data_IF_237575712082
#
_entry.id   IF_237575712082
#
_cell.length_a   1.000
_cell.length_b   1.000
_cell.length_c   1.000
_cell.angle_alpha   90.00
_cell.angle_beta   90.00
_cell.angle_gamma   90.00
#
_symmetry.space_group_name_H-M   'P 1'
#
loop_
_entity.id
_entity.type
_entity.pdbx_description
1 polymer ?
#
# COMPACT_ATOMS: atom_id res chain seq x y z
N UNK A 1 18.55 -13.77 -11.18
CA UNK A 1 17.69 -13.95 -9.84
C UNK A 1 16.86 -15.00 -9.84
N UNK A 2 17.05 -16.35 -9.50
CA UNK A 2 15.50 -17.41 -9.74
C UNK A 2 15.08 -16.92 -8.54
N UNK A 3 13.83 -16.53 -8.65
CA UNK A 3 13.08 -16.69 -7.58
C UNK A 3 12.39 -18.13 -7.05
N UNK A 4 13.15 -18.58 -6.90
CA UNK A 4 13.13 -20.22 -5.59
C UNK A 4 12.35 -20.21 -4.84
N UNK A 5 11.03 -20.95 -4.26
CA UNK A 5 10.76 -21.51 -3.08
C UNK A 5 11.89 -21.79 -2.53
N UNK A 6 12.11 -21.64 -1.16
CA UNK A 6 13.01 -22.28 -0.38
C UNK A 6 13.04 -22.92 0.73
N UNK A 7 13.28 -23.91 1.25
CA UNK A 7 12.96 -24.77 2.54
C UNK A 7 13.66 -24.09 3.70
N UNK A 8 13.32 -23.59 4.53
CA UNK A 8 13.90 -22.41 5.90
C UNK A 8 13.65 -23.20 6.55
N UNK A 9 12.90 -24.26 7.20
CA UNK A 9 12.67 -24.94 8.12
C UNK A 9 11.38 -26.44 8.28
N UNK A 10 11.08 -27.21 9.05
CA UNK A 10 10.37 -28.04 9.46
C UNK A 10 8.99 -27.31 9.10
N UNK A 11 8.58 -27.82 8.57
CA UNK A 11 6.45 -27.72 8.52
C UNK A 11 6.09 -27.49 9.43
N UNK A 12 5.51 -26.11 10.09
CA UNK A 12 4.84 -25.47 11.12
C UNK A 12 2.97 -26.31 10.80
N UNK A 13 2.98 -26.52 12.55
CA UNK A 13 1.34 -26.72 12.70
C UNK A 13 0.46 -25.79 12.49
N UNK A 14 -0.74 -26.14 11.83
CA UNK A 14 -1.94 -25.59 11.60
C UNK A 14 -2.71 -26.29 10.46
N UNK A 15 -3.65 -25.33 9.79
CA UNK A 15 -4.92 -26.39 9.12
C UNK A 15 -4.77 -25.94 7.76
N UNK A 16 -4.36 -24.58 7.39
CA UNK A 16 -4.34 -23.61 6.29
C UNK A 16 -2.81 -23.27 5.66
N UNK A 17 -3.26 -22.91 4.28
CA UNK A 17 -2.05 -22.56 3.93
C UNK A 17 -1.68 -21.28 4.31
N UNK A 18 -0.58 -20.32 5.19
CA UNK A 18 -0.45 -19.38 5.41
C UNK A 18 0.67 -18.49 4.77
N UNK A 19 0.67 -17.55 4.11
CA UNK A 19 1.53 -16.54 4.08
C UNK A 19 2.04 -15.62 4.93
N UNK A 20 3.11 -15.19 5.54
CA UNK A 20 4.25 -14.23 6.23
C UNK A 20 4.51 -13.36 5.82
N UNK A 21 4.22 -11.77 5.43
CA UNK A 21 4.89 -11.04 4.52
C UNK A 21 5.84 -10.45 6.11
N UNK A 22 6.93 -10.54 5.35
CA UNK A 22 8.37 -10.05 6.42
C UNK A 22 8.42 -8.67 5.68
N UNK A 23 9.32 -8.24 6.95
CA UNK A 23 9.75 -6.31 6.30
C UNK A 23 11.50 -6.64 6.54
N UNK A 24 12.05 -5.91 5.65
CA UNK A 24 13.23 -5.90 6.15
C UNK A 24 14.03 -4.38 6.12
N UNK A 25 14.37 -3.85 7.38
CA UNK A 25 14.83 -2.44 7.17
C UNK A 25 15.84 -1.73 6.05
N UNK A 26 16.90 -2.67 6.54
CA UNK A 26 17.80 -2.08 5.23
C UNK A 26 17.48 -1.81 4.17
N UNK A 27 16.50 -2.78 3.35
CA UNK A 27 15.83 -2.79 1.89
C UNK A 27 15.45 -0.86 1.75
N UNK A 28 14.71 -0.32 3.21
CA UNK A 28 13.77 0.49 2.73
C UNK A 28 15.13 1.53 3.01
N UNK A 29 15.52 1.56 4.24
CA UNK A 29 16.71 2.47 5.19
C UNK A 29 17.56 2.77 4.62
N UNK A 30 18.47 2.15 3.72
CA UNK A 30 19.87 2.69 2.71
C UNK A 30 19.27 3.99 2.08
N UNK A 31 17.98 3.93 1.78
CA UNK A 31 17.64 5.64 0.85
C UNK A 31 16.69 6.27 2.28
N UNK A 32 16.11 5.97 2.71
CA UNK A 32 14.83 6.75 3.50
C UNK A 32 15.61 6.61 5.07
N UNK A 33 16.34 6.07 5.80
CA UNK A 33 16.93 6.13 7.24
C UNK A 33 15.86 5.39 7.92
N UNK A 34 15.07 6.11 9.05
CA UNK A 34 14.33 5.36 9.61
C UNK A 34 12.75 5.69 9.21
N UNK A 35 12.91 6.50 8.14
CA UNK A 35 11.64 6.85 7.60
C UNK A 35 10.75 5.72 6.94
N UNK A 36 11.56 4.96 6.49
CA UNK A 36 11.81 3.18 5.87
C UNK A 36 10.94 2.31 6.50
N UNK A 37 10.59 2.54 7.79
CA UNK A 37 9.67 1.76 8.35
C UNK A 37 8.25 1.81 7.96
N UNK A 38 8.09 3.14 7.55
CA UNK A 38 6.29 3.56 7.14
C UNK A 38 6.25 3.00 5.73
N UNK A 39 7.57 3.67 5.05
CA UNK A 39 7.69 2.67 3.28
C UNK A 39 7.52 0.92 3.61
N UNK A 40 7.98 0.08 4.37
CA UNK A 40 7.90 -1.66 5.08
C UNK A 40 6.03 -1.55 4.29
N UNK A 41 5.83 -1.06 5.44
CA UNK A 41 4.46 -1.09 5.57
C UNK A 41 3.60 -0.49 4.66
N UNK A 42 3.93 0.41 3.69
CA UNK A 42 2.78 0.43 2.62
C UNK A 42 3.49 -0.35 1.60
N UNK A 43 4.39 -1.09 1.29
CA UNK A 43 4.91 -2.01 0.32
C UNK A 43 3.96 -3.41 0.20
N UNK A 44 4.33 -3.59 1.76
CA UNK A 44 3.59 -4.81 2.14
C UNK A 44 2.10 -4.66 2.11
N UNK A 45 1.34 -3.12 2.51
CA UNK A 45 -0.20 -3.01 2.31
C UNK A 45 -0.16 -3.18 0.89
N UNK A 46 0.52 -2.39 -0.11
CA UNK A 46 0.48 -2.77 -2.13
C UNK A 46 0.45 -3.90 -2.24
N UNK A 47 1.31 -4.60 -1.37
CA UNK A 47 1.61 -5.89 -2.47
C UNK A 47 0.03 -7.22 -1.41
N UNK A 48 -0.03 -7.14 -0.48
CA UNK A 48 -0.98 -7.47 -0.05
C UNK A 48 -2.65 -7.71 -0.76
N UNK A 49 -2.81 -6.16 -1.13
CA UNK A 49 -3.75 -5.90 -2.14
C UNK A 49 -4.20 -6.34 -3.26
N UNK A 50 -2.53 -6.80 -3.98
CA UNK A 50 -2.47 -7.56 -4.80
C UNK A 50 -2.95 -9.21 -4.99
N UNK A 51 -2.54 -9.75 -3.46
CA UNK A 51 -2.19 -10.95 -3.21
C UNK A 51 -3.67 -10.84 -2.90
N UNK A 52 -4.82 -10.51 -1.95
CA UNK A 52 -6.06 -10.63 -1.71
C UNK A 52 -6.61 -10.35 -3.25
N UNK A 53 -6.75 -9.23 -4.24
CA UNK A 53 -7.31 -9.51 -5.22
C UNK A 53 -7.49 -11.15 -6.01
N UNK A 54 -5.96 -11.04 -6.35
CA UNK A 54 -6.12 -12.43 -6.79
C UNK A 54 -6.42 -13.56 -6.48
N UNK A 55 -6.20 -13.50 -4.83
CA UNK A 55 -6.94 -15.28 -3.94
C UNK A 55 -8.47 -14.68 -4.50
N UNK A 56 -8.63 -13.64 -4.04
CA UNK A 56 -11.03 -13.19 -4.64
C UNK A 56 -11.00 -14.07 -5.97
N UNK A 57 -10.32 -13.20 -7.30
CA UNK A 57 -10.00 -13.73 -8.59
C UNK A 57 -10.31 -15.79 -8.54
N UNK A 58 -8.70 -16.25 -7.76
CA UNK A 58 -9.19 -17.61 -7.79
C UNK A 58 -10.25 -17.92 -6.78
N UNK A 59 -11.23 -18.03 -6.25
CA UNK A 59 -12.24 -18.46 -5.68
C UNK A 59 -11.48 -19.14 -3.85
N UNK A 60 -10.39 -18.34 -3.82
CA UNK A 60 -9.60 -19.30 -2.24
C UNK A 60 -10.26 -17.45 -1.32
N UNK A 61 -10.57 -18.33 -0.66
CA UNK A 61 -10.96 -17.76 0.93
C UNK A 61 -9.80 -16.88 1.59
N UNK A 62 -9.92 -15.79 1.66
CA UNK A 62 -8.32 -15.26 2.03
C UNK A 62 -8.68 -14.42 3.73
N UNK A 63 -7.57 -14.57 4.04
CA UNK A 63 -7.52 -13.77 6.08
C UNK A 63 -6.67 -13.00 6.70
N UNK A 64 -6.82 -11.86 6.06
CA UNK A 64 -5.87 -10.96 6.67
C UNK A 64 -5.72 -10.61 7.71
N UNK A 65 -4.53 -10.37 8.36
CA UNK A 65 -4.43 -10.35 10.29
C UNK A 65 -2.86 -9.65 10.13
N UNK A 66 -3.57 -8.57 11.08
CA UNK A 66 -2.72 -7.45 11.49
C UNK A 66 -2.10 -7.93 12.65
N UNK A 67 -2.43 -8.58 13.68
CA UNK A 67 -2.14 -8.77 15.41
C UNK A 67 -1.94 -10.57 15.13
N UNK A 68 -1.07 -10.39 15.45
CA UNK A 68 -0.11 -12.17 15.66
C UNK A 68 0.46 -12.23 16.81
N UNK A 69 1.18 -13.26 17.16
CA UNK A 69 2.15 -13.29 18.09
C UNK A 69 3.47 -13.43 17.71
N UNK A 70 4.28 -11.98 17.82
CA UNK A 70 4.93 -10.88 17.23
C UNK A 70 6.50 -12.35 17.49
N UNK A 71 6.71 -12.37 18.26
CA UNK A 71 8.40 -12.89 18.80
C UNK A 71 7.60 -14.59 18.17
N UNK A 72 6.94 -15.49 18.62
CA UNK A 72 6.94 -16.69 17.72
C UNK A 72 6.83 -16.68 16.08
N UNK A 73 6.02 -15.94 15.99
CA UNK A 73 6.19 -15.85 14.45
C UNK A 73 7.68 -15.38 13.57
N UNK A 74 7.94 -14.31 14.45
CA UNK A 74 9.42 -13.88 14.24
C UNK A 74 10.16 -15.20 14.01
N UNK A 75 10.27 -15.71 15.33
CA UNK A 75 11.30 -17.36 14.98
C UNK A 75 10.79 -17.82 13.79
N UNK A 76 9.26 -18.51 13.75
CA UNK A 76 9.02 -19.54 12.84
C UNK A 76 9.70 -19.05 11.10
N UNK A 77 9.85 -17.26 11.28
CA UNK A 77 10.25 -17.07 9.61
C UNK A 77 11.98 -16.97 10.15
N UNK A 78 12.73 -17.05 10.63
CA UNK A 78 13.74 -17.52 10.74
C UNK A 78 14.61 -15.71 10.97
N UNK A 79 13.62 -15.33 11.29
CA UNK A 79 13.63 -13.65 11.48
C UNK A 79 14.42 -13.16 13.09
N UNK A 80 15.14 -12.10 13.29
CA UNK A 80 15.98 -11.56 14.79
C UNK A 80 14.82 -10.73 15.19
N UNK A 81 14.06 -10.33 14.62
CA UNK A 81 13.22 -8.43 15.13
C UNK A 81 14.08 -7.60 14.54
N UNK A 82 15.29 -7.41 14.48
CA UNK A 82 16.08 -6.04 14.76
C UNK A 82 16.20 -6.12 12.72
N UNK A 83 16.56 -6.69 12.07
CA UNK A 83 17.00 -6.51 10.52
C UNK A 83 16.11 -7.38 9.17
N UNK A 84 15.18 -8.25 9.73
CA UNK A 84 13.85 -8.84 9.60
C UNK A 84 12.70 -9.04 10.87
N UNK A 85 11.08 -8.84 10.06
CA UNK A 85 10.58 -8.98 11.09
C UNK A 85 9.39 -9.28 10.50
N UNK A 86 8.45 -10.21 10.63
CA UNK A 86 6.76 -10.15 10.70
C UNK A 86 6.16 -8.36 10.13
N UNK A 87 5.24 -8.66 8.97
CA UNK A 87 4.39 -7.31 9.17
C UNK A 87 2.53 -7.63 9.00
N UNK A 88 2.61 -8.55 8.81
CA UNK A 88 1.26 -9.49 8.28
C UNK A 88 0.92 -10.88 7.98
N UNK A 89 0.31 -11.49 8.06
CA UNK A 89 -0.41 -13.06 7.77
C UNK A 89 -1.63 -13.15 7.01
N UNK A 90 -1.28 -13.59 6.39
CA UNK A 90 -2.27 -13.87 5.10
C UNK A 90 -3.20 -15.75 5.18
N UNK A 91 -4.04 -15.84 5.25
CA UNK A 91 -4.39 -17.33 5.27
C UNK A 91 -4.92 -17.45 4.13
N UNK A 92 -4.55 -18.90 3.62
CA UNK A 92 -5.52 -18.67 1.99
C UNK A 92 -6.31 -20.50 2.69
N UNK A 93 -7.50 -20.14 2.95
CA UNK A 93 -8.42 -20.92 3.46
C UNK A 93 -9.34 -20.95 4.90
N UNK A 94 -10.34 -21.60 5.22
CA UNK A 94 -10.50 -21.79 6.45
C UNK A 94 -9.84 -22.81 7.67
N UNK A 95 -9.69 -22.33 8.80
CA UNK A 95 -8.54 -22.72 9.60
C UNK A 95 -8.10 -22.36 10.52
N UNK A 96 -7.00 -23.02 11.21
CA UNK A 96 -6.35 -22.23 11.95
C UNK A 96 -4.67 -21.96 11.39
N UNK A 97 -4.35 -21.00 11.54
CA UNK A 97 -3.42 -20.44 10.17
C UNK A 97 -1.80 -21.27 11.13
N UNK A 98 -0.96 -21.52 10.38
CA UNK A 98 0.20 -22.81 10.21
C UNK A 98 1.51 -21.76 11.23
N UNK A 99 1.34 -20.77 12.45
CA UNK A 99 2.19 -20.56 13.30
C UNK A 99 2.91 -21.36 14.28
N UNK A 100 2.43 -22.94 13.88
CA UNK A 100 3.21 -23.41 15.24
C UNK A 100 4.44 -23.59 15.03
N UNK A 101 5.94 -23.20 15.29
CA UNK A 101 6.78 -24.05 14.62
C UNK A 101 7.02 -25.53 15.09
N UNK A 102 7.73 -26.48 14.41
CA UNK A 102 8.02 -27.40 14.49
C UNK A 102 9.36 -28.08 14.81
N UNK A 103 10.36 -26.50 14.61
CA UNK A 103 11.67 -26.69 14.61
C UNK A 103 12.32 -25.50 14.06
N UNK A 104 13.77 -25.63 14.79
CA UNK A 104 14.65 -24.19 14.29
C UNK A 104 14.44 -23.97 12.93
N UNK A 105 13.72 -22.44 12.33
CA UNK A 105 13.97 -21.88 10.49
C UNK A 105 15.27 -21.34 10.53
N UNK A 106 15.87 -21.59 9.70
CA UNK A 106 16.76 -21.10 9.20
C UNK A 106 17.41 -19.28 8.76
N UNK A 107 17.96 -18.60 9.78
CA UNK A 107 18.49 -17.91 9.90
C UNK A 107 18.85 -16.76 8.10
N UNK A 108 18.14 -15.88 7.86
CA UNK A 108 18.86 -15.09 6.71
C UNK A 108 19.49 -13.87 7.66
N UNK A 109 20.19 -13.20 6.12
CA UNK A 109 21.18 -12.26 6.44
C UNK A 109 21.20 -11.17 5.34
N UNK A 110 20.55 -9.92 5.62
CA UNK A 110 20.78 -9.04 4.48
C UNK A 110 22.27 -8.27 4.89
N UNK A 111 23.20 -8.47 4.15
CA UNK A 111 24.35 -7.67 4.05
C UNK A 111 25.21 -8.20 5.35
N UNK A 112 25.79 -9.92 5.33
CA UNK A 112 26.18 -10.48 6.43
C UNK A 112 27.86 -9.74 6.78
N UNK A 113 28.13 -8.91 6.63
CA UNK A 113 29.60 -8.62 6.81
C UNK A 113 29.59 -7.35 7.31
N UNK A 114 28.18 -6.51 7.56
CA UNK A 114 27.80 -5.07 8.27
C UNK A 114 26.43 -5.03 8.31
N UNK A 115 25.61 -5.69 9.02
CA UNK A 115 24.15 -5.63 9.63
C UNK A 115 23.85 -4.63 10.09
N UNK A 116 23.46 -3.63 9.47
CA UNK A 116 23.29 -1.90 10.00
C UNK A 116 21.48 -2.24 10.60
N UNK A 117 21.82 -1.69 11.90
CA UNK A 117 20.21 -1.47 12.73
C UNK A 117 19.68 -0.02 12.55
N UNK A 118 18.13 0.09 12.43
CA UNK A 118 17.54 1.23 12.72
C UNK A 118 17.32 1.47 13.99
N UNK A 119 17.38 1.86 14.86
CA UNK A 119 17.33 2.17 16.90
C UNK A 119 15.86 2.10 16.61
N UNK A 120 15.31 3.31 15.84
CA UNK A 120 13.47 3.75 16.18
C UNK A 120 12.81 2.79 15.38
N UNK A 121 13.43 2.21 14.29
CA UNK A 121 12.65 1.02 13.54
C UNK A 121 12.59 0.13 14.67
N UNK A 122 13.18 0.12 14.86
CA UNK A 122 13.08 -1.78 15.79
C UNK A 122 12.27 -1.33 17.04
N UNK A 123 12.59 0.17 17.65
CA UNK A 123 11.59 0.52 18.86
C UNK A 123 10.26 0.54 18.33
N UNK A 124 9.78 1.44 17.37
CA UNK A 124 8.25 1.11 16.98
C UNK A 124 7.86 -0.01 16.57
N UNK A 125 8.94 -0.89 15.84
CA UNK A 125 8.99 -2.35 15.77
C UNK A 125 8.39 -3.30 17.11
N UNK A 126 8.50 -2.76 18.33
CA UNK A 126 8.77 -3.59 19.04
C UNK A 126 7.51 -3.55 20.10
N UNK A 127 7.42 -1.98 20.08
CA UNK A 127 6.40 -1.08 20.93
C UNK A 127 4.99 -1.75 21.08
N UNK A 128 4.75 -2.06 19.88
CA UNK A 128 3.29 -2.45 19.71
C UNK A 128 3.24 -4.20 19.74
N UNK A 129 4.08 -4.85 19.98
CA UNK A 129 4.63 -6.40 20.17
C UNK A 129 3.28 -7.02 21.37
N UNK A 130 2.79 -7.96 20.76
CA UNK A 130 2.14 -8.60 21.50
C UNK A 130 2.31 -10.52 20.97
N UNK A 131 1.64 -11.22 21.86
CA UNK A 131 1.47 -12.58 22.10
C UNK A 131 0.58 -13.54 21.71
N UNK A 132 -0.55 -12.87 21.34
CA UNK A 132 -1.66 -13.78 20.74
C UNK A 132 -2.17 -13.28 19.51
N UNK A 133 -3.04 -13.85 18.78
CA UNK A 133 -3.37 -14.02 17.49
C UNK A 133 -4.81 -12.90 17.97
N UNK A 134 -5.02 -11.97 16.20
CA UNK A 134 -5.74 -11.21 16.11
C UNK A 134 -7.26 -11.60 15.54
N UNK A 135 -7.90 -11.08 15.00
CA UNK A 135 -9.12 -11.44 14.09
C UNK A 135 -8.72 -11.16 12.94
N UNK A 136 -9.08 -11.66 11.74
CA UNK A 136 -9.39 -11.55 10.09
C UNK A 136 -9.59 -9.88 10.23
N UNK A 137 -8.54 -9.20 9.55
CA UNK A 137 -9.35 -8.03 9.05
C UNK A 137 -10.66 -7.80 8.16
N UNK A 138 -12.12 -7.38 8.88
CA UNK A 138 -12.94 -7.86 7.72
C UNK A 138 -12.99 -7.32 6.39
N UNK A 139 -13.97 -8.35 5.60
CA UNK A 139 -13.68 -7.88 4.30
C UNK A 139 -15.06 -6.25 4.60
N UNK A 140 -14.78 -5.66 3.40
CA UNK A 140 -15.32 -4.50 3.58
C UNK A 140 -16.79 -4.83 2.59
N UNK A 141 -18.20 -4.69 2.65
CA UNK A 141 -18.77 -4.34 1.64
C UNK A 141 -18.42 -4.65 0.45
N UNK A 142 -19.56 -4.94 -0.56
CA UNK A 142 -19.36 -4.74 -2.16
C UNK A 142 -20.00 -3.81 -2.49
N UNK A 143 -19.34 -3.31 -3.45
CA UNK A 143 -19.97 -1.96 -3.91
C UNK A 143 -20.87 -2.27 -4.49
N UNK A 144 -22.25 -1.44 -4.81
CA UNK A 144 -23.45 -1.49 -5.34
C UNK A 144 -23.12 -0.74 -7.28
N UNK A 145 -23.78 -1.79 -7.65
CA UNK A 145 -24.12 -1.38 -8.97
C UNK A 145 -23.26 -2.35 -10.20
N UNK A 146 -23.33 -2.07 -11.28
CA UNK A 146 -22.29 -2.53 -12.23
C UNK A 146 -20.95 -2.07 -12.50
N UNK A 147 -19.55 -2.77 -12.27
CA UNK A 147 -18.30 -2.89 -12.31
C UNK A 147 -18.60 -2.10 -13.82
N UNK A 148 -17.33 -1.02 -14.14
CA UNK A 148 -17.16 -0.55 -15.52
C UNK A 148 -16.16 -1.73 -16.51
N UNK A 149 -16.40 -1.87 -17.23
CA UNK A 149 -15.61 -2.73 -18.31
C UNK A 149 -13.90 -2.51 -18.00
N UNK A 150 -13.16 -3.59 -17.83
CA UNK A 150 -12.01 -3.74 -17.27
C UNK A 150 -11.46 -5.13 -17.80
N UNK A 151 -9.80 -4.86 -18.27
CA UNK A 151 -9.28 -6.14 -18.79
C UNK A 151 -9.18 -7.27 -17.50
N UNK A 152 -8.84 -8.61 -17.81
CA UNK A 152 -8.52 -9.18 -16.63
C UNK A 152 -7.55 -8.78 -15.56
N UNK A 153 -7.89 -9.47 -14.44
CA UNK A 153 -7.09 -8.77 -13.09
C UNK A 153 -5.39 -9.42 -13.77
N UNK A 154 -4.95 -10.30 -13.95
CA UNK A 154 -3.82 -10.93 -14.53
C UNK A 154 -3.30 -9.85 -14.80
N UNK A 155 -3.83 -9.27 -16.49
CA UNK A 155 -2.93 -8.62 -16.91
C UNK A 155 -2.92 -6.84 -17.00
N UNK A 156 -4.07 -6.67 -15.89
CA UNK A 156 -3.92 -5.45 -15.02
C UNK A 156 -2.89 -5.37 -13.94
N UNK A 157 -2.53 -6.38 -13.51
CA UNK A 157 -1.26 -6.26 -12.21
C UNK A 157 -0.21 -6.43 -13.27
N UNK A 158 -0.14 -7.29 -14.04
CA UNK A 158 1.04 -7.06 -15.13
C UNK A 158 1.57 -6.21 -15.75
N UNK A 159 0.44 -5.24 -15.86
CA UNK A 159 0.50 -3.43 -16.47
C UNK A 159 0.89 -2.96 -16.03
N UNK A 160 0.19 -2.89 -14.73
CA UNK A 160 0.57 -1.87 -13.45
C UNK A 160 2.22 -1.78 -13.28
N UNK A 161 1.80 -0.23 -13.40
CA UNK A 161 3.17 0.15 -12.52
C UNK A 161 3.29 1.64 -11.85
N UNK A 162 4.24 2.21 -11.25
CA UNK A 162 3.74 3.57 -10.71
C UNK A 162 4.32 4.35 -12.54
N UNK A 163 3.18 5.39 -12.73
CA UNK A 163 3.15 6.08 -13.59
C UNK A 163 4.08 7.26 -13.00
N UNK A 164 4.65 7.50 -14.19
CA UNK A 164 5.90 8.78 -13.83
C UNK A 164 5.63 10.14 -14.19
N UNK A 165 4.67 10.48 -15.10
CA UNK A 165 4.60 11.76 -15.79
C UNK A 165 2.67 11.63 -16.34
N UNK A 166 1.86 12.43 -15.84
CA UNK A 166 0.71 12.89 -15.81
C UNK A 166 0.57 13.65 -16.81
N UNK A 167 -0.53 14.17 -17.62
CA UNK A 167 -0.97 15.11 -18.02
C UNK A 167 -1.79 16.07 -17.26
N UNK A 168 -1.49 17.12 -16.80
CA UNK A 168 -1.88 18.01 -16.20
C UNK A 168 -3.87 18.55 -17.03
N UNK A 169 -3.72 18.32 -18.48
CA UNK A 169 -4.48 19.40 -18.84
C UNK A 169 -5.83 18.53 -18.94
N UNK A 170 -5.42 17.42 -18.89
CA UNK A 170 -6.22 15.84 -18.61
C UNK A 170 -7.45 15.76 -17.82
N UNK A 171 -8.89 15.09 -17.96
CA UNK A 171 -9.55 15.08 -17.10
C UNK A 171 -10.09 13.54 -17.31
N UNK A 172 -9.94 13.41 -15.38
CA UNK A 172 -10.93 11.67 -15.74
C UNK A 172 -12.12 11.92 -15.45
N UNK A 173 -12.96 10.75 -15.54
CA UNK A 173 -14.21 10.55 -15.81
C UNK A 173 -14.86 10.83 -14.14
N UNK A 174 -16.04 11.04 -14.08
CA UNK A 174 -16.82 11.24 -12.69
C UNK A 174 -17.03 9.42 -12.35
N UNK A 175 -17.11 8.38 -13.49
CA UNK A 175 -17.12 7.07 -13.03
C UNK A 175 -16.27 6.28 -12.56
N UNK A 176 -15.02 6.65 -13.36
CA UNK A 176 -13.49 6.26 -12.79
C UNK A 176 -13.30 6.44 -11.71
N UNK A 177 -13.20 7.95 -11.09
CA UNK A 177 -13.03 8.56 -9.88
C UNK A 177 -14.00 8.03 -9.10
N UNK A 178 -15.05 7.80 -8.82
CA UNK A 178 -15.88 6.94 -8.11
C UNK A 178 -15.80 5.85 -7.36
N UNK A 179 -15.38 4.88 -8.84
CA UNK A 179 -15.30 3.72 -8.49
C UNK A 179 -14.04 3.61 -8.35
N UNK A 180 -13.08 4.44 -8.54
CA UNK A 180 -11.82 3.85 -8.18
C UNK A 180 -11.70 3.68 -6.44
N UNK A 181 -12.37 5.58 -6.06
CA UNK A 181 -11.89 5.34 -4.63
C UNK A 181 -12.85 4.41 -3.81
N UNK A 182 -14.09 3.80 -4.55
CA UNK A 182 -15.10 2.80 -3.54
C UNK A 182 -14.30 1.70 -3.74
N UNK A 183 -13.43 1.22 -4.57
CA UNK A 183 -13.18 -0.28 -4.40
C UNK A 183 -11.75 0.29 -3.74
N UNK A 184 -10.87 0.75 -3.12
CA UNK A 184 -9.86 0.82 -2.89
C UNK A 184 -10.12 1.15 -1.50
N UNK A 185 -11.04 2.42 -1.04
CA UNK A 185 -11.39 2.91 0.67
C UNK A 185 -12.48 1.36 1.32
N UNK A 186 -12.75 0.61 0.34
CA UNK A 186 -13.61 -0.55 0.69
C UNK A 186 -13.41 -1.22 2.25
N UNK A 187 -14.06 -0.87 2.84
CA UNK A 187 -13.79 -1.37 4.71
C UNK A 187 -12.53 -0.84 4.99
N UNK A 188 -12.14 0.69 4.88
CA UNK A 188 -11.16 1.26 5.36
C UNK A 188 -11.97 1.77 6.47
N UNK A 189 -10.89 2.37 7.35
CA UNK A 189 -11.19 3.13 8.79
C UNK A 189 -10.46 4.77 9.43
N UNK A 190 -9.21 4.69 8.33
CA UNK A 190 -8.73 5.48 8.04
C UNK A 190 -9.40 7.18 7.80
N UNK A 191 -9.05 7.97 8.45
CA UNK A 191 -9.33 9.07 7.10
C UNK A 191 -8.56 9.13 6.11
N UNK A 192 -9.97 9.40 5.14
CA UNK A 192 -9.30 9.58 3.44
C UNK A 192 -9.21 11.07 2.92
N UNK A 193 -8.76 12.18 2.73
CA UNK A 193 -9.41 13.20 1.68
C UNK A 193 -8.84 13.02 0.52
N UNK A 194 -9.39 13.40 -0.45
CA UNK A 194 -9.24 13.81 -1.65
C UNK A 194 -9.17 15.16 -2.48
N UNK A 195 -7.43 15.62 -2.86
CA UNK A 195 -7.81 16.71 -3.82
C UNK A 195 -8.43 16.40 -4.65
N UNK A 196 -8.93 17.10 -5.33
CA UNK A 196 -9.61 16.98 -6.62
C UNK A 196 -9.04 17.98 -7.80
N UNK A 197 -8.42 17.95 -8.79
CA UNK A 197 -8.14 18.77 -9.54
C UNK A 197 -8.87 19.07 -11.35
N UNK A 198 -8.83 17.58 -11.58
CA UNK A 198 -9.67 17.61 -13.21
C UNK A 198 -10.13 16.43 -12.86
N UNK A 199 -11.45 16.37 -12.31
CA UNK A 199 -12.28 15.44 -12.47
C UNK A 199 -14.09 15.73 -12.85
N UNK A 200 -14.51 14.86 -14.12
CA UNK A 200 -15.29 15.78 -14.96
C UNK A 200 -16.44 15.86 -13.71
N UNK A 201 -17.01 16.75 -14.10
CA UNK A 201 -18.38 17.11 -12.92
C UNK A 201 -18.38 17.26 -11.76
N UNK A 202 -16.87 17.41 -11.82
CA UNK A 202 -16.69 18.08 -9.97
C UNK A 202 -16.05 19.04 -9.69
N UNK A 203 -16.21 20.32 -8.75
CA UNK A 203 -15.67 20.88 -8.47
C UNK A 203 -14.00 20.74 -7.72
N UNK A 204 -13.31 21.33 -8.40
CA UNK A 204 -11.52 21.01 -7.93
C UNK A 204 -11.82 21.80 -6.32
N UNK A 205 -11.04 20.77 -5.58
CA UNK A 205 -10.72 21.09 -3.73
C UNK A 205 -10.39 20.41 -3.36
N UNK A 206 -10.60 20.79 -2.25
CA UNK A 206 -10.36 19.35 -1.32
C UNK A 206 -11.78 18.92 -0.55
N UNK A 207 -11.80 16.90 -0.79
CA UNK A 207 -13.05 16.92 -0.11
C UNK A 207 -12.64 15.85 1.07
N UNK A 208 -13.47 15.09 1.72
CA UNK A 208 -13.38 14.63 2.96
C UNK A 208 -14.39 12.92 2.30
N UNK A 209 -13.81 12.23 1.96
CA UNK A 209 -14.18 10.55 1.33
C UNK A 209 -14.75 10.12 2.85
N UNK A 210 -16.48 9.53 2.90
CA UNK A 210 -17.19 9.60 0.97
C UNK A 210 -18.08 10.19 0.76
N UNK A 211 -17.69 11.67 1.52
CA UNK A 211 -18.90 13.23 1.22
C UNK A 211 -18.08 13.73 0.21
N UNK A 212 -18.54 13.28 -1.50
CA UNK A 212 -18.45 13.70 -2.74
C UNK A 212 -18.88 15.06 -2.87
N UNK A 213 -19.89 15.43 -1.90
CA UNK A 213 -21.11 16.61 -2.67
C UNK A 213 -20.69 17.78 -3.12
N UNK A 214 -19.87 18.50 -1.99
CA UNK A 214 -18.97 19.63 -2.33
C UNK A 214 -17.46 19.41 -1.61
N UNK A 215 -16.69 20.38 -2.38
CA UNK A 215 -15.15 20.51 -1.48
C UNK A 215 -15.37 21.10 -0.07
N UNK A 216 -14.96 20.86 1.13
CA UNK A 216 -14.08 21.35 2.60
C UNK A 216 -13.69 22.33 2.10
N UNK A 217 -12.74 22.41 1.18
CA UNK A 217 -11.95 23.50 0.93
C UNK A 217 -11.88 23.73 -0.63
N UNK A 218 -13.18 24.54 -1.66
CA UNK A 218 -12.90 24.67 -3.09
C UNK A 218 -11.95 25.42 -3.15
N UNK A 219 -10.89 25.38 -4.82
CA UNK A 219 -10.34 25.93 -5.15
C UNK A 219 -8.96 24.88 -6.03
N UNK A 220 -8.01 25.44 -6.75
CA UNK A 220 -6.58 24.96 -7.13
C UNK A 220 -5.62 24.77 -5.92
N UNK A 221 -5.73 23.55 -5.99
CA UNK A 221 -4.75 23.38 -4.65
C UNK A 221 -3.38 22.68 -5.10
N UNK A 222 -3.17 22.80 -6.92
CA UNK A 222 -2.10 21.89 -7.94
C UNK A 222 -0.81 22.89 -6.96
N UNK A 223 -0.66 23.80 -6.88
CA UNK A 223 0.94 24.30 -5.98
C UNK A 223 1.02 24.13 -4.61
N UNK A 224 0.05 23.94 -3.95
CA UNK A 224 0.14 23.75 -2.68
C UNK A 224 0.29 22.19 -2.55
N UNK A 225 0.46 21.75 -3.18
CA UNK A 225 0.36 19.78 -3.23
C UNK A 225 1.37 19.55 -3.81
N UNK A 226 2.02 20.50 -4.98
CA UNK A 226 3.49 20.21 -5.68
C UNK A 226 4.63 20.56 -3.87
N UNK A 227 4.68 21.44 -3.58
CA UNK A 227 5.07 21.99 -2.08
C UNK A 227 4.81 20.80 -1.27
N UNK A 228 4.13 20.24 -0.61
CA UNK A 228 3.40 19.00 0.06
C UNK A 228 4.41 18.22 -0.47
N UNK A 229 4.19 17.66 -1.66
CA UNK A 229 4.75 16.57 -2.29
C UNK A 229 6.26 16.58 -2.08
N UNK A 230 7.12 17.43 -1.55
CA UNK A 230 8.21 17.90 -1.67
C UNK A 230 8.75 18.25 -3.18
N UNK A 231 7.92 18.74 -4.35
CA UNK A 231 8.40 19.85 -5.18
C UNK A 231 8.20 18.73 -6.28
N UNK A 232 7.75 17.74 -6.09
CA UNK A 232 6.92 16.65 -6.98
C UNK A 232 5.64 16.83 -8.02
N UNK A 233 6.46 16.87 -9.14
CA UNK A 233 5.06 17.27 -10.17
C UNK A 233 3.81 16.13 -10.08
N UNK A 234 4.31 14.94 -9.82
CA UNK A 234 2.98 13.89 -9.56
C UNK A 234 1.97 14.59 -9.05
N UNK A 235 2.14 15.22 -7.75
CA UNK A 235 1.02 15.20 -7.14
C UNK A 235 0.44 16.88 -7.52
N UNK A 236 1.08 17.59 -8.15
CA UNK A 236 0.73 18.78 -8.92
C UNK A 236 -0.31 18.37 -10.57
N UNK A 237 0.12 17.43 -10.66
CA UNK A 237 -0.13 17.06 -12.50
C UNK A 237 -1.72 15.90 -12.16
N UNK A 238 -1.75 15.16 -11.21
CA UNK A 238 -2.95 14.51 -11.06
C UNK A 238 -4.16 14.90 -11.68
N UNK A 239 -4.95 13.57 -11.76
CA UNK A 239 -6.25 14.73 -11.65
C UNK A 239 -6.65 14.71 -10.17
N UNK A 240 -6.58 13.67 -10.03
CA UNK A 240 -6.80 14.09 -7.72
C UNK A 240 -5.76 12.93 -6.96
N UNK A 241 -5.45 13.38 -6.08
CA UNK A 241 -4.35 13.03 -4.92
C UNK A 241 -5.60 12.62 -3.43
N UNK A 242 -5.65 10.83 -3.39
CA UNK A 242 -5.76 10.48 -2.38
C UNK A 242 -4.89 10.97 -1.06
N UNK A 243 -4.86 10.96 -0.01
CA UNK A 243 -4.29 11.67 1.17
C UNK A 243 -4.98 10.43 1.96
N UNK A 244 -4.12 9.27 2.56
CA UNK A 244 -4.34 8.48 3.84
C UNK A 244 -3.88 9.48 4.72
N UNK A 245 -4.76 9.38 6.14
CA UNK A 245 -4.38 10.50 7.15
C UNK A 245 -5.03 9.53 8.39
N UNK A 246 -4.20 10.16 9.54
CA UNK A 246 -4.43 9.02 11.30
C UNK A 246 -4.40 10.40 12.04
N UNK A 247 -5.31 10.40 13.17
CA UNK A 247 -4.92 11.51 14.38
C UNK A 247 -3.81 10.01 15.00
N UNK A 248 -3.00 10.88 15.67
CA UNK A 248 -1.64 10.10 16.34
C UNK A 248 -2.18 10.23 17.50
N UNK A 249 -2.60 11.22 18.37
CA UNK A 249 -3.10 10.71 20.01
C UNK A 249 -4.24 9.96 20.30
N UNK A 250 -5.03 9.02 18.98
CA UNK A 250 -6.02 8.33 19.15
C UNK A 250 -5.94 6.87 18.64
N UNK A 251 -4.20 6.57 18.27
CA UNK A 251 -3.86 5.62 18.13
C UNK A 251 -2.46 4.79 18.70
N UNK A 252 -2.51 3.53 19.27
CA UNK A 252 -1.25 3.28 19.92
C UNK A 252 0.03 2.67 18.86
N UNK A 253 0.79 2.29 19.75
CA UNK A 253 2.07 1.66 18.95
C UNK A 253 1.80 0.82 17.84
N UNK A 254 1.19 -0.37 18.00
CA UNK A 254 0.51 -1.33 16.93
C UNK A 254 -0.45 -0.65 16.06
N UNK A 255 -1.27 0.18 16.24
CA UNK A 255 -2.09 0.87 15.66
C UNK A 255 -1.50 1.47 14.51
N UNK A 256 -0.47 2.45 14.83
CA UNK A 256 0.80 2.88 14.14
C UNK A 256 0.86 2.24 12.56
N UNK A 257 1.52 1.03 12.99
CA UNK A 257 1.74 -0.10 12.48
C UNK A 257 0.67 -0.42 11.47
N UNK A 258 -0.44 -0.93 11.72
CA UNK A 258 -1.64 -1.15 10.75
C UNK A 258 -1.55 0.05 9.90
N UNK A 259 -2.01 1.21 10.39
CA UNK A 259 -2.64 2.61 9.95
C UNK A 259 -1.40 2.89 8.67
N UNK A 260 -0.25 2.29 8.74
CA UNK A 260 0.58 2.25 7.76
C UNK A 260 0.00 1.01 6.44
N UNK A 261 -0.32 -0.04 6.89
CA UNK A 261 -0.37 -1.37 6.27
C UNK A 261 -1.77 -1.19 5.40
N UNK A 262 -2.72 0.19 5.96
CA UNK A 262 -3.64 -0.07 5.64
C UNK A 262 -3.68 1.08 4.45
N UNK A 263 -2.67 2.32 4.90
CA UNK A 263 -2.74 3.20 3.79
C UNK A 263 -1.91 2.43 2.45
N UNK A 264 -1.15 1.80 2.49
CA UNK A 264 -0.44 0.74 1.17
C UNK A 264 -1.50 -0.26 1.07
N UNK A 265 -2.54 -1.02 1.80
CA UNK A 265 -3.74 -1.92 0.98
C UNK A 265 -4.45 -0.89 0.20
N UNK A 266 -5.06 0.45 0.44
CA UNK A 266 -5.51 1.34 -0.17
C UNK A 266 -4.84 1.98 -1.50
N UNK A 267 -3.70 1.66 -1.50
CA UNK A 267 -2.69 2.56 -2.08
C UNK A 267 -2.42 1.26 -3.83
N UNK A 268 -2.72 0.29 -3.25
CA UNK A 268 -2.55 -0.93 -3.81
C UNK A 268 -3.44 -1.50 -4.92
N UNK A 269 -4.77 -0.79 -4.03
CA UNK A 269 -5.97 -1.13 -4.53
C UNK A 269 -6.34 0.10 -5.59
N UNK A 270 -6.14 1.16 -5.11
CA UNK A 270 -6.13 2.23 -6.37
C UNK A 270 -4.96 1.70 -7.23
N UNK A 271 -3.89 1.93 -7.22
CA UNK A 271 -3.38 1.34 -8.65
C UNK A 271 -3.69 0.38 -9.67
N UNK A 272 -4.39 -0.85 -8.88
CA UNK A 272 -5.13 -1.55 -9.49
C UNK A 272 -6.45 -1.39 -10.63
N UNK A 273 -7.28 -0.32 -9.55
CA UNK A 273 -8.62 0.02 -9.93
C UNK A 273 -8.45 1.12 -10.94
N UNK A 274 -6.94 1.88 -10.96
CA UNK A 274 -6.66 3.13 -11.67
C UNK A 274 -6.44 2.37 -13.36
N UNK A 275 -5.23 0.99 -13.43
CA UNK A 275 -5.00 0.77 -14.63
C UNK A 275 -6.24 -0.06 -14.94
N UNK A 276 -7.24 -1.12 -14.18
CA UNK A 276 -8.25 -1.82 -14.96
C UNK A 276 -9.34 -0.80 -15.43
N UNK A 277 -9.13 0.96 -15.30
CA UNK A 277 -10.57 1.85 -15.18
C UNK A 277 -9.27 3.11 -16.50
N UNK A 278 -8.07 1.95 -16.84
CA UNK A 278 -7.49 2.99 -18.02
C UNK A 278 -7.28 4.30 -18.14
N UNK A 279 -6.59 4.84 -16.43
CA UNK A 279 -5.57 5.75 -16.28
C UNK A 279 -4.43 5.58 -15.47
N UNK A 280 -3.81 6.05 -14.72
CA UNK A 280 -2.26 5.86 -14.25
C UNK A 280 -2.54 6.15 -12.85
N UNK A 281 -1.65 5.46 -12.03
CA UNK A 281 -1.03 5.93 -10.29
C UNK A 281 0.17 5.84 -9.93
N UNK A 282 0.42 6.59 -8.95
CA UNK A 282 1.82 6.72 -8.39
C UNK A 282 1.70 7.06 -6.80
N UNK A 283 2.11 6.20 -6.03
CA UNK A 283 2.55 6.54 -4.76
C UNK A 283 3.72 7.60 -4.51
N UNK A 284 3.63 8.48 -3.27
CA UNK A 284 4.46 9.35 -3.07
C UNK A 284 4.60 9.37 -1.36
N UNK A 285 5.54 10.22 -1.41
CA UNK A 285 6.04 10.65 -0.02
C UNK A 285 5.61 12.02 0.28
N UNK A 286 5.50 12.64 1.53
CA UNK A 286 5.17 14.45 1.43
C UNK A 286 5.86 15.04 2.34
N UNK A 287 5.72 16.29 2.86
CA UNK A 287 6.26 16.93 3.75
C UNK A 287 5.23 16.82 4.98
N UNK A 288 5.93 16.06 5.92
CA UNK A 288 4.67 16.07 6.82
C UNK A 288 4.10 17.11 7.80
N UNK A 289 5.12 18.29 8.17
CA UNK A 289 4.64 19.35 8.39
C UNK A 289 3.65 20.06 7.77
N UNK A 290 3.39 19.80 6.15
CA UNK A 290 2.22 20.89 5.23
C UNK A 290 1.18 20.28 5.76
N UNK A 291 0.93 19.11 6.26
CA UNK A 291 -0.82 18.11 6.16
C UNK A 291 -1.49 18.71 7.11
N UNK A 292 -0.88 19.06 8.80
CA UNK A 292 -2.25 19.65 8.94
C UNK A 292 -3.12 20.87 8.73
N UNK A 293 -1.78 21.74 7.97
CA UNK A 293 -2.79 22.94 7.18
C UNK A 293 -3.24 22.96 6.08
N UNK A 294 -2.75 21.47 4.90
CA UNK A 294 -3.80 21.35 3.83
C UNK A 294 -4.70 20.35 4.25
N UNK A 295 -4.96 19.69 5.44
CA UNK A 295 -6.09 18.60 5.36
C UNK A 295 -7.08 20.26 6.40
N UNK A 296 -6.51 21.06 6.88
CA UNK A 296 -7.21 22.07 8.05
C UNK A 296 -7.35 21.27 9.43
N UNK A 297 -7.09 20.38 9.38
CA UNK A 297 -7.04 19.65 10.80
C UNK A 297 -6.04 19.04 11.37
N UNK A 298 -5.72 19.02 12.84
CA UNK A 298 -4.74 18.04 13.47
C UNK A 298 -4.17 16.25 12.95
N UNK A 299 -4.11 16.14 11.40
CA UNK A 299 -3.44 14.63 11.27
C UNK A 299 -2.48 14.98 10.68
N UNK A 300 -1.86 13.74 10.93
CA UNK A 300 -0.51 13.20 10.14
C UNK A 300 -0.87 12.52 9.04
N UNK A 301 -0.16 13.00 7.82
CA UNK A 301 -0.61 11.97 6.47
C UNK A 301 0.09 10.80 6.87
N UNK A 302 -0.22 10.06 5.65
CA UNK A 302 0.12 8.57 5.89
C UNK A 302 1.18 8.26 4.68
N UNK A 303 -0.08 8.52 3.61
CA UNK A 303 0.53 8.22 2.10
C UNK A 303 -0.45 8.98 1.10
N UNK A 304 0.12 9.83 0.17
CA UNK A 304 -0.24 10.38 -1.25
C UNK A 304 -0.31 9.33 -2.32
N UNK A 305 -1.41 8.86 -3.06
CA UNK A 305 -1.52 8.20 -3.83
C UNK A 305 -2.27 9.19 -4.96
N UNK A 306 -1.51 9.66 -6.39
CA UNK A 306 -1.46 10.41 -7.20
C UNK A 306 -2.46 9.33 -8.50
N UNK A 307 -3.68 9.91 -8.70
CA UNK A 307 -4.17 8.97 -9.75
C UNK A 307 -4.41 10.55 -11.16
N UNK A 308 -3.88 10.15 -12.49
CA UNK A 308 -4.69 10.76 -13.50
C UNK A 308 -3.78 10.04 -14.87
N UNK A 309 -4.14 10.99 -15.76
CA UNK A 309 -3.77 10.61 -17.17
C UNK A 309 -2.79 10.33 -17.95
N UNK A 310 -1.98 8.95 -18.10
CA UNK A 310 -0.20 9.14 -17.96
C UNK A 310 -0.36 9.86 -19.76
N UNK A 311 0.55 10.51 -19.87
CA UNK A 311 1.46 10.82 -21.50
C UNK A 311 1.60 10.06 -22.20
N UNK A 312 1.80 8.58 -21.66
CA UNK A 312 2.70 7.54 -22.26
C UNK A 312 1.83 6.07 -21.96
N UNK A 313 1.80 5.03 -23.28
CA UNK A 313 0.99 4.13 -23.04
C UNK A 313 1.97 3.01 -22.05
N UNK A 314 1.51 2.32 -20.71
CA UNK A 314 1.95 1.66 -20.08
C UNK A 314 2.41 0.03 -20.88
N UNK A 315 3.52 -0.31 -20.44
CA UNK A 315 4.09 -1.48 -20.81
C UNK A 315 3.90 -2.50 -19.83
N UNK A 316 3.69 -3.91 -20.45
CA UNK A 316 3.08 -5.07 -19.44
C UNK A 316 4.86 -5.45 -18.76
N UNK A 317 4.90 -5.79 -17.63
CA UNK A 317 6.12 -6.16 -17.06
C UNK A 317 6.41 -7.58 -17.52
N UNK A 318 7.21 -8.04 -17.22
CA UNK A 318 7.55 -9.49 -17.45
C UNK A 318 6.62 -10.76 -16.31
N UNK A 319 7.00 -11.42 -16.67
CA UNK A 319 6.25 -12.91 -16.00
C UNK A 319 7.21 -13.16 -15.57
N UNK A 320 7.05 -14.08 -14.07
CA UNK A 320 7.67 -14.83 -13.50
C UNK A 320 8.67 -15.63 -14.05
N UNK A 321 10.01 -15.48 -13.85
CA UNK A 321 11.47 -16.32 -14.33
C UNK A 321 11.43 -15.13 -16.01
N UNK A 322 10.68 -14.42 -16.37
CA UNK A 322 10.66 -14.22 -17.73
C UNK A 322 11.08 -12.34 -17.37
N UNK A 323 11.84 -11.51 -17.09
CA UNK A 323 11.56 -10.03 -16.66
C UNK A 323 11.98 -9.82 -18.23
N UNK A 324 11.41 -8.29 -17.94
CA UNK A 324 11.38 -7.47 -19.53
C UNK A 324 12.85 -6.74 -18.85
N UNK A 325 13.72 -6.23 -20.07
CA UNK A 325 14.66 -5.01 -19.92
C UNK A 325 13.83 -3.67 -19.32
N UNK A 326 14.33 -2.75 -18.56
CA UNK A 326 13.66 -1.97 -18.19
C UNK A 326 14.34 -0.74 -19.61
N UNK A 327 12.91 0.33 -19.81
CA UNK A 327 14.19 1.11 -20.41
C UNK A 327 13.60 2.63 -20.39
N UNK A 328 14.53 3.37 -20.31
CA UNK A 328 14.67 4.87 -19.72
C UNK A 328 13.31 5.29 -20.00
N UNK A 329 12.47 6.64 -19.42
CA UNK A 329 11.30 7.08 -19.84
C UNK A 329 12.19 8.04 -20.94
N UNK A 330 11.70 8.52 -22.10
CA UNK A 330 12.19 9.78 -22.63
C UNK A 330 10.89 10.67 -22.53
N UNK A 331 10.94 11.59 -21.93
CA UNK A 331 9.86 12.50 -22.46
C UNK A 331 8.93 12.64 -23.33
N UNK A 332 8.24 12.47 -23.79
CA UNK A 332 8.10 13.29 -25.67
C UNK A 332 8.15 14.61 -25.56
N UNK A 333 9.27 14.93 -26.71
CA UNK A 333 9.17 16.49 -27.17
C UNK A 333 7.99 16.90 -27.50
#
# INVERSE_FOLDING_TARGET
VNHLLIDVGPLPLGETTTLIVTGIPWRTGWRYAERGFRHLYWDAGALLAHTLAVAEDAGLAAYLRTVFPDHAVTQLVGADGVHEFPLAILTLGDGEPALRATGAAAAGAVDRRAPLEFPLVTEAQHAGDVDWLGEPRPAGAPLPGTPPPSPALEEVILRRISTRIMDPTRSVSRPTFEWSLGVALRGCKLPHFVVVHAVQELEPGLYHWPSLGAPVRPGNLRDELYHAAGDQDLARDAAFVVIAAADLDQIDDRRYREAHLEAGLVDGRLHVAAFALGVGASALTFVDAAIPQLLGEPLAGLLFTCVGVPTYGHRPGGRPRAPVHMRPLRARA
#
